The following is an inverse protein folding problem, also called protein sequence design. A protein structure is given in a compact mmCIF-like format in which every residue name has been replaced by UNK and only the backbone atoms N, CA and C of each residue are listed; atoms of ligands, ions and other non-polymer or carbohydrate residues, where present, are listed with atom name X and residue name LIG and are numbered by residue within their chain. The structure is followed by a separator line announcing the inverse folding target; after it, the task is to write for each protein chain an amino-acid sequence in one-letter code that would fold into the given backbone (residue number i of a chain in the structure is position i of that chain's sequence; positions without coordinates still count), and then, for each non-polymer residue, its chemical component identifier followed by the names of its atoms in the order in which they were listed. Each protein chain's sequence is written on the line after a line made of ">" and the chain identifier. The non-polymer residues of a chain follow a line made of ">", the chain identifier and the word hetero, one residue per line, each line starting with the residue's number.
data_IF_696516761388
#
_entry.id   IF_696516761388
#
_cell.length_a   1.000
_cell.length_b   1.000
_cell.length_c   1.000
_cell.angle_alpha   90.00
_cell.angle_beta   90.00
_cell.angle_gamma   90.00
#
_symmetry.space_group_name_H-M   'P 1'
#
loop_
_entity.id
_entity.type
_entity.pdbx_description
1 polymer ?
#
# COMPACT_ATOMS: atom_id res chain seq x y z
N UNK A 1 15.74 -68.75 -64.64
CA UNK A 1 16.96 -69.15 -65.28
C UNK A 1 17.85 -67.81 -65.16
N UNK A 2 18.95 -67.64 -64.26
CA UNK A 2 20.08 -66.92 -64.44
C UNK A 2 20.22 -65.84 -65.69
N UNK A 3 20.95 -64.65 -65.89
CA UNK A 3 21.98 -64.46 -65.77
C UNK A 3 22.15 -63.02 -65.51
N UNK A 4 23.07 -62.35 -64.31
CA UNK A 4 23.57 -61.13 -63.93
C UNK A 4 24.71 -60.88 -64.67
N UNK A 5 25.05 -59.63 -64.90
CA UNK A 5 26.65 -59.14 -65.11
C UNK A 5 26.79 -57.65 -65.26
N UNK A 6 26.69 -56.88 -64.57
CA UNK A 6 27.74 -55.53 -63.85
C UNK A 6 28.21 -54.78 -64.71
N UNK A 7 28.64 -53.90 -64.78
CA UNK A 7 29.37 -52.78 -64.04
C UNK A 7 29.31 -51.00 -64.24
N UNK A 8 29.18 -50.09 -63.74
CA UNK A 8 30.25 -48.94 -63.81
C UNK A 8 28.88 -47.79 -63.46
N UNK A 9 29.57 -47.29 -62.04
CA UNK A 9 29.96 -45.49 -61.56
C UNK A 9 30.09 -44.79 -62.46
N UNK A 10 29.50 -43.53 -61.85
CA UNK A 10 29.99 -42.83 -60.79
C UNK A 10 28.87 -41.47 -60.72
N UNK A 11 28.24 -41.45 -58.75
CA UNK A 11 28.53 -39.71 -58.66
C UNK A 11 27.36 -39.04 -58.89
N UNK A 12 26.48 -39.31 -58.12
CA UNK A 12 25.62 -38.61 -57.49
C UNK A 12 26.09 -37.61 -56.29
N UNK A 13 25.99 -36.24 -56.66
CA UNK A 13 26.44 -34.92 -55.93
C UNK A 13 24.73 -34.89 -54.66
N UNK A 14 25.70 -35.58 -53.74
CA UNK A 14 24.87 -35.67 -52.55
C UNK A 14 25.48 -33.63 -51.72
N UNK A 15 24.72 -33.25 -51.58
CA UNK A 15 24.25 -31.82 -51.57
C UNK A 15 23.98 -31.85 -49.99
N UNK A 16 25.43 -32.06 -48.84
CA UNK A 16 25.21 -31.23 -47.60
C UNK A 16 24.38 -29.93 -47.54
N UNK A 17 23.32 -30.68 -46.87
CA UNK A 17 22.59 -29.10 -46.30
C UNK A 17 23.26 -28.96 -44.94
N UNK A 18 24.50 -28.17 -44.80
CA UNK A 18 24.70 -27.62 -43.25
C UNK A 18 23.42 -26.99 -42.43
N UNK A 19 23.55 -27.73 -41.45
CA UNK A 19 22.75 -27.54 -40.34
C UNK A 19 23.29 -26.53 -39.81
N UNK A 20 23.36 -25.69 -39.70
CA UNK A 20 23.37 -24.60 -38.45
C UNK A 20 22.73 -24.39 -37.70
N UNK A 21 22.07 -25.33 -36.47
CA UNK A 21 22.15 -25.74 -35.32
C UNK A 21 23.07 -24.88 -34.57
N UNK A 22 22.51 -23.32 -34.42
CA UNK A 22 23.86 -22.96 -33.19
C UNK A 22 23.54 -23.79 -31.71
N UNK A 23 24.88 -24.16 -31.84
CA UNK A 23 24.79 -25.30 -30.44
C UNK A 23 24.71 -24.73 -28.97
N UNK A 24 23.88 -24.61 -28.88
CA UNK A 24 22.92 -23.94 -27.62
C UNK A 24 23.01 -25.44 -27.09
N UNK A 25 23.84 -26.12 -25.19
CA UNK A 25 23.52 -26.54 -25.17
C UNK A 25 22.24 -27.11 -24.05
N UNK A 26 21.19 -27.93 -23.65
CA UNK A 26 20.22 -27.93 -23.04
C UNK A 26 20.03 -27.61 -21.68
N UNK A 27 21.36 -27.37 -21.67
CA UNK A 27 21.46 -26.53 -19.76
C UNK A 27 21.46 -25.24 -20.18
N UNK A 28 22.28 -24.61 -21.22
CA UNK A 28 22.10 -23.50 -21.41
C UNK A 28 20.78 -22.71 -21.52
N UNK A 29 19.74 -23.58 -22.35
CA UNK A 29 18.52 -22.91 -22.44
C UNK A 29 17.65 -23.31 -21.20
N UNK A 30 17.91 -24.21 -20.42
CA UNK A 30 17.42 -24.54 -18.99
C UNK A 30 17.58 -23.25 -17.99
N UNK A 31 19.03 -22.85 -18.24
CA UNK A 31 19.40 -21.51 -17.03
C UNK A 31 19.08 -20.37 -17.39
N UNK A 32 18.91 -20.41 -18.87
CA UNK A 32 17.89 -19.09 -19.42
C UNK A 32 16.87 -19.17 -18.72
N UNK A 33 15.73 -20.05 -19.02
CA UNK A 33 14.48 -20.36 -18.43
C UNK A 33 14.55 -20.09 -17.27
N UNK A 34 15.09 -20.52 -15.94
CA UNK A 34 15.10 -20.48 -14.82
C UNK A 34 15.19 -18.94 -14.68
N UNK A 35 16.39 -18.79 -14.93
CA UNK A 35 16.71 -17.14 -14.59
C UNK A 35 16.02 -16.01 -14.87
N UNK A 36 15.24 -15.98 -16.51
CA UNK A 36 13.83 -15.34 -16.82
C UNK A 36 12.71 -15.65 -15.67
N UNK A 37 12.49 -16.95 -15.23
CA UNK A 37 11.20 -16.93 -14.45
C UNK A 37 11.51 -16.56 -13.13
N UNK A 38 12.56 -16.34 -12.38
CA UNK A 38 13.32 -15.85 -11.01
C UNK A 38 12.73 -14.18 -11.24
N UNK A 39 13.11 -13.67 -12.37
CA UNK A 39 13.80 -11.94 -12.46
C UNK A 39 12.03 -11.43 -12.67
N UNK A 40 11.01 -12.24 -13.50
CA UNK A 40 9.50 -12.53 -13.54
C UNK A 40 8.98 -12.37 -12.32
N UNK A 41 9.18 -13.45 -11.73
CA UNK A 41 8.64 -13.95 -9.86
C UNK A 41 9.31 -12.59 -9.05
N UNK A 42 10.85 -12.06 -9.19
CA UNK A 42 11.29 -10.76 -8.43
C UNK A 42 10.52 -9.69 -8.66
N UNK A 43 9.97 -9.33 -10.09
CA UNK A 43 9.77 -8.25 -10.61
C UNK A 43 8.21 -8.03 -9.92
N UNK A 44 7.43 -9.31 -10.04
CA UNK A 44 6.09 -9.35 -9.46
C UNK A 44 6.12 -9.15 -8.48
N UNK A 45 6.58 -9.74 -7.45
CA UNK A 45 6.60 -9.46 -6.02
C UNK A 45 7.14 -7.79 -5.50
N UNK A 46 7.90 -7.33 -6.32
CA UNK A 46 8.20 -6.08 -6.01
C UNK A 46 7.27 -4.94 -6.45
N UNK A 47 6.35 -5.44 -7.31
CA UNK A 47 4.88 -4.60 -7.85
C UNK A 47 3.74 -4.70 -6.74
N UNK A 48 3.83 -5.75 -6.00
CA UNK A 48 2.81 -5.89 -5.05
C UNK A 48 3.65 -5.19 -3.80
N UNK A 49 4.05 -5.37 -3.54
CA UNK A 49 5.33 -4.97 -2.05
C UNK A 49 4.68 -3.14 -2.45
N UNK A 50 4.92 -2.47 -3.45
CA UNK A 50 4.55 -1.31 -3.65
C UNK A 50 2.96 -0.75 -3.70
N UNK A 51 2.39 -1.55 -3.77
CA UNK A 51 0.67 -1.59 -3.98
C UNK A 51 0.46 -1.71 -2.17
N UNK A 52 1.27 -2.10 -1.49
CA UNK A 52 0.80 -2.14 -0.02
C UNK A 52 1.24 -1.30 1.12
N UNK A 53 1.56 0.36 0.16
CA UNK A 53 1.64 1.21 1.70
C UNK A 53 0.89 1.94 2.44
N UNK A 54 1.18 1.00 3.62
CA UNK A 54 0.44 1.08 4.41
C UNK A 54 0.96 2.79 5.29
N UNK A 55 0.04 3.70 6.16
CA UNK A 55 0.69 4.89 5.95
C UNK A 55 1.06 5.09 7.74
N UNK A 56 1.34 4.15 8.39
CA UNK A 56 1.00 4.03 10.15
C UNK A 56 1.71 4.99 10.42
N UNK A 57 2.47 6.04 10.00
CA UNK A 57 3.45 7.05 10.35
C UNK A 57 2.20 8.39 10.51
N UNK A 58 1.25 8.53 9.87
CA UNK A 58 0.19 9.29 10.06
C UNK A 58 -0.87 9.51 11.63
N UNK A 59 -0.39 8.67 12.23
CA UNK A 59 -1.21 8.06 13.18
C UNK A 59 0.02 9.01 14.40
N UNK A 60 1.29 9.32 13.72
CA UNK A 60 2.52 9.89 15.12
C UNK A 60 2.32 11.54 14.81
N UNK A 61 1.35 11.95 13.82
CA UNK A 61 1.18 13.34 13.88
C UNK A 61 0.18 14.30 14.17
N UNK A 62 -0.86 13.74 14.56
CA UNK A 62 -1.58 13.79 15.63
C UNK A 62 -1.89 13.63 16.85
N UNK A 63 -2.45 14.14 17.77
CA UNK A 63 -2.53 13.98 19.75
C UNK A 63 -3.52 12.82 19.37
N UNK A 64 -3.37 11.51 20.67
CA UNK A 64 -3.87 11.00 20.38
C UNK A 64 -4.72 9.97 19.81
N UNK A 65 -4.28 9.89 18.52
CA UNK A 65 -4.31 8.80 17.36
C UNK A 65 -4.62 7.56 17.39
N UNK A 66 -3.99 6.69 18.34
CA UNK A 66 -3.68 5.22 18.90
C UNK A 66 -4.98 5.37 20.00
N UNK A 67 -5.22 6.38 20.58
CA UNK A 67 -7.07 6.11 21.88
C UNK A 67 -7.94 6.33 21.55
N UNK A 68 -8.21 7.37 20.35
CA UNK A 68 -9.68 7.13 19.77
C UNK A 68 -10.41 6.13 19.73
N UNK A 69 -11.27 5.86 20.00
CA UNK A 69 -12.83 5.05 19.96
C UNK A 69 -13.60 5.21 19.53
N UNK A 70 -14.44 4.45 18.69
CA UNK A 70 -15.87 4.90 17.93
C UNK A 70 -16.98 4.82 19.30
N UNK A 71 -18.29 4.78 18.99
CA UNK A 71 -19.48 5.34 19.53
C UNK A 71 -19.62 3.98 20.45
N UNK A 72 -19.01 2.48 19.67
CA UNK A 72 -19.57 1.35 20.38
C UNK A 72 -18.10 0.92 21.21
N UNK A 73 -17.29 2.12 21.34
CA UNK A 73 -16.43 1.72 22.51
C UNK A 73 -14.78 0.86 21.71
N UNK A 74 -15.19 0.56 20.39
CA UNK A 74 -14.21 -0.05 19.57
C UNK A 74 -13.42 0.97 19.15
N UNK A 75 -11.70 0.50 19.13
CA UNK A 75 -10.65 1.14 19.06
C UNK A 75 -10.83 1.26 17.34
N UNK A 76 -10.69 3.12 17.13
CA UNK A 76 -10.37 3.32 15.37
C UNK A 76 -8.78 3.99 15.21
N UNK A 77 -8.11 3.17 14.93
CA UNK A 77 -6.87 3.61 14.85
C UNK A 77 -6.86 4.55 13.99
N UNK A 78 -8.24 4.18 12.80
CA UNK A 78 -7.87 4.47 11.19
C UNK A 78 -8.60 6.05 11.32
N UNK A 79 -8.61 7.39 12.12
CA UNK A 79 -8.92 8.22 12.39
C UNK A 79 -9.16 9.45 11.32
N UNK A 80 -8.57 9.67 10.29
CA UNK A 80 -8.92 9.97 8.81
C UNK A 80 -9.69 9.32 7.57
N UNK A 81 -10.36 7.87 7.99
CA UNK A 81 -10.73 7.19 7.25
C UNK A 81 -12.35 6.69 8.04
N UNK A 82 -12.91 6.16 7.22
CA UNK A 82 -14.54 5.99 7.03
C UNK A 82 -14.29 4.12 7.94
N UNK A 83 -13.48 3.62 7.29
CA UNK A 83 -13.29 2.04 8.28
C UNK A 83 -12.20 2.41 9.19
N UNK A 84 -12.22 2.21 10.41
CA UNK A 84 -11.45 2.05 11.74
C UNK A 84 -10.06 1.53 11.60
N UNK A 85 -9.72 0.50 10.81
CA UNK A 85 -8.71 0.19 10.23
C UNK A 85 -7.82 0.83 9.71
N UNK A 86 -8.65 2.02 8.90
CA UNK A 86 -7.17 3.06 8.37
C UNK A 86 -7.18 2.59 6.60
N UNK A 87 -8.46 2.32 6.16
CA UNK A 87 -8.34 1.62 4.63
C UNK A 87 -9.62 2.86 4.10
N UNK A 88 -9.54 2.40 2.62
CA UNK A 88 -10.06 2.70 1.94
C UNK A 88 -10.58 4.68 2.04
N UNK A 89 -11.27 5.42 1.38
CA UNK A 89 -11.66 6.55 1.19
C UNK A 89 -11.29 7.29 2.68
N UNK A 90 -10.93 8.48 2.78
CA UNK A 90 -10.66 9.27 3.62
C UNK A 90 -12.14 9.85 4.66
N UNK A 91 -12.28 10.21 5.20
CA UNK A 91 -13.46 11.37 5.86
C UNK A 91 -13.12 12.42 5.76
N UNK A 92 -13.83 13.09 6.75
CA UNK A 92 -13.99 14.75 6.75
C UNK A 92 -12.70 15.05 7.44
N UNK A 93 -12.28 14.79 8.43
CA UNK A 93 -10.80 14.71 9.39
C UNK A 93 -10.14 14.16 8.23
N UNK A 94 -9.89 13.10 7.57
CA UNK A 94 -8.60 12.90 6.90
C UNK A 94 -8.45 13.54 5.83
N UNK A 95 -9.40 14.23 4.89
CA UNK A 95 -9.57 15.43 3.66
C UNK A 95 -9.14 16.45 4.64
N UNK A 96 -9.46 16.90 5.32
CA UNK A 96 -8.80 18.49 5.99
C UNK A 96 -7.50 18.17 6.44
N UNK A 97 -7.06 16.95 7.05
CA UNK A 97 -6.02 16.85 7.43
C UNK A 97 -4.70 16.84 5.96
N UNK A 98 -4.91 16.09 4.74
CA UNK A 98 -4.50 16.28 4.03
C UNK A 98 -4.43 17.62 3.08
N UNK A 99 -5.12 18.34 3.11
CA UNK A 99 -5.48 19.65 3.00
C UNK A 99 -4.51 20.64 3.45
N UNK A 100 -4.54 20.57 4.88
CA UNK A 100 -3.42 21.26 5.97
C UNK A 100 -2.24 20.40 5.49
N UNK A 101 -2.13 19.94 4.37
CA UNK A 101 -0.47 19.28 3.77
C UNK A 101 -0.23 17.76 5.00
N UNK A 102 -0.98 17.56 5.98
CA UNK A 102 -1.19 16.56 7.05
C UNK A 102 0.11 16.85 8.53
N UNK A 103 -0.04 18.15 8.83
CA UNK A 103 0.54 18.94 10.02
C UNK A 103 -0.58 18.84 10.59
N UNK A 104 -0.36 18.96 11.98
CA UNK A 104 -1.17 19.23 12.81
C UNK A 104 -0.86 20.97 13.45
N UNK A 105 -1.56 21.31 12.73
CA UNK A 105 -1.34 23.12 12.01
C UNK A 105 -2.52 23.71 13.47
N UNK A 106 -2.57 25.05 13.96
CA UNK A 106 -3.39 25.55 14.50
C UNK A 106 -4.42 25.72 14.46
N UNK A 107 -4.70 26.14 12.83
CA UNK A 107 -5.83 26.17 11.87
C UNK A 107 -6.81 25.01 11.71
N UNK A 108 -6.02 23.87 11.45
CA UNK A 108 -6.36 22.49 11.72
C UNK A 108 -6.87 21.74 12.59
N UNK A 109 -6.22 22.17 13.95
CA UNK A 109 -6.55 21.73 15.07
C UNK A 109 -7.53 22.72 15.53
N UNK A 110 -8.31 24.20 15.40
CA UNK A 110 -9.31 24.26 15.65
C UNK A 110 -10.70 24.45 14.99
N UNK A 111 -10.29 23.66 13.59
CA UNK A 111 -11.23 23.30 12.72
C UNK A 111 -12.42 22.23 13.16
N UNK A 112 -13.52 22.73 13.34
CA UNK A 112 -14.16 21.13 13.16
C UNK A 112 -14.66 20.70 12.13
N UNK A 113 -14.37 19.34 12.18
CA UNK A 113 -14.22 18.73 10.36
C UNK A 113 -15.41 17.76 10.28
N UNK A 114 -16.00 17.31 11.76
CA UNK A 114 -17.45 16.61 11.31
C UNK A 114 -18.75 17.29 11.55
N UNK A 115 -18.62 18.16 11.99
CA UNK A 115 -18.87 19.47 12.18
C UNK A 115 -20.20 19.22 13.19
N UNK A 116 -19.84 18.05 14.22
CA UNK A 116 -20.16 17.82 15.62
C UNK A 116 -20.46 19.28 16.67
N UNK A 117 -19.81 20.27 16.42
CA UNK A 117 -19.90 21.60 17.66
C UNK A 117 -18.53 21.28 18.32
N UNK A 118 -17.44 20.31 17.92
CA UNK A 118 -15.94 20.55 18.81
C UNK A 118 -15.20 20.84 18.06
N UNK A 119 -14.22 21.19 18.02
CA UNK A 119 -13.18 21.43 17.23
C UNK A 119 -12.12 19.89 17.46
N UNK A 120 -10.98 19.94 16.23
CA UNK A 120 -10.45 18.50 16.31
C UNK A 120 -9.47 18.44 17.19
N UNK A 121 -9.18 19.84 17.90
CA UNK A 121 -8.24 19.92 19.10
C UNK A 121 -9.28 19.60 20.06
N UNK A 122 -9.85 20.14 20.86
CA UNK A 122 -10.89 19.62 21.73
C UNK A 122 -11.27 17.96 21.56
N UNK A 123 -11.47 17.61 20.57
CA UNK A 123 -11.96 16.18 20.61
C UNK A 123 -10.81 15.10 20.48
N UNK A 124 -9.30 15.49 20.01
CA UNK A 124 -8.09 15.06 20.38
C UNK A 124 -7.59 15.22 21.13
N UNK A 125 -7.80 15.98 22.25
CA UNK A 125 -7.22 16.14 23.85
C UNK A 125 -5.81 16.97 23.49
N UNK A 126 -6.17 18.11 22.47
CA UNK A 126 -5.23 19.58 22.71
C UNK A 126 -6.24 20.77 21.79
N UNK A 127 -6.90 20.88 23.27
CA UNK A 127 -8.04 22.06 23.23
C UNK A 127 -7.42 23.52 22.81
N UNK A 128 -6.14 23.51 23.01
CA UNK A 128 -5.35 24.79 23.12
C UNK A 128 -4.51 24.96 21.72
N UNK A 129 -4.27 23.81 20.96
CA UNK A 129 -3.90 23.48 19.87
C UNK A 129 -2.55 24.26 19.72
N UNK A 130 -2.03 23.53 21.24
CA UNK A 130 -0.16 23.84 21.21
C UNK A 130 0.57 22.69 21.44
N UNK A 131 -0.48 21.31 21.04
CA UNK A 131 0.57 20.07 20.87
C UNK A 131 1.49 19.92 19.60
N UNK A 132 2.88 19.27 20.18
CA UNK A 132 3.62 19.17 19.38
C UNK A 132 4.11 17.79 18.99
N UNK A 133 4.39 17.47 17.60
CA UNK A 133 4.76 15.39 17.35
C UNK A 133 5.68 15.18 18.63
N UNK A 134 5.07 14.23 18.94
CA UNK A 134 6.04 13.68 19.94
C UNK A 134 5.79 13.72 21.46
N UNK A 135 5.27 14.81 21.68
CA UNK A 135 4.56 15.52 22.65
C UNK A 135 3.64 15.08 23.65
N UNK A 136 3.23 14.96 24.93
CA UNK A 136 2.19 14.25 25.57
C UNK A 136 1.16 15.17 25.37
N UNK A 137 -0.14 14.93 24.80
CA UNK A 137 -1.63 15.33 24.57
C UNK A 137 -1.76 16.57 26.04
N UNK A 138 -2.32 17.09 26.25
CA UNK A 138 -2.85 17.67 27.33
C UNK A 138 -4.14 17.46 28.04
N UNK A 139 -4.68 16.36 27.22
CA UNK A 139 -5.72 15.55 28.08
C UNK A 139 -5.93 14.08 26.98
N UNK A 140 -5.74 12.75 27.56
CA UNK A 140 -5.96 11.17 27.20
C UNK A 140 -7.70 10.89 27.64
N UNK A 141 -8.36 11.35 28.57
CA UNK A 141 -9.93 11.06 28.53
C UNK A 141 -11.01 12.02 28.07
N UNK A 142 -12.40 11.31 27.99
CA UNK A 142 -12.69 12.20 27.39
C UNK A 142 -12.75 12.63 25.97
N UNK A 143 -11.70 11.91 25.23
CA UNK A 143 -12.02 12.24 23.68
C UNK A 143 -12.60 11.50 22.81
N UNK A 144 -12.88 12.11 21.62
CA UNK A 144 -13.99 11.51 21.04
C UNK A 144 -13.13 11.62 19.40
N UNK A 145 -14.36 11.06 18.12
CA UNK A 145 -13.50 10.88 16.99
C UNK A 145 -14.05 12.35 16.11
N UNK A 146 -12.49 12.84 15.45
CA UNK A 146 -13.20 14.38 14.57
C UNK A 146 -13.36 14.34 13.49
N UNK A 147 -13.86 12.94 12.97
CA UNK A 147 -14.43 12.37 11.98
C UNK A 147 -15.72 11.65 12.11
N UNK A 148 -16.58 11.91 12.55
CA UNK A 148 -17.56 11.33 13.38
C UNK A 148 -18.50 12.29 13.90
N UNK A 149 -19.53 12.84 13.36
CA UNK A 149 -20.75 13.55 13.55
C UNK A 149 -21.01 12.72 14.66
N UNK A 150 -21.43 13.23 16.06
CA UNK A 150 -22.48 12.98 16.90
C UNK A 150 -22.91 14.19 17.74
N UNK A 151 -23.92 14.29 17.31
CA UNK A 151 -24.72 15.56 17.95
C UNK A 151 -25.14 15.52 19.11
N UNK A 152 -24.87 14.24 20.15
CA UNK A 152 -25.40 14.22 21.36
C UNK A 152 -24.26 13.91 22.67
N UNK A 153 -23.26 14.01 21.95
CA UNK A 153 -22.07 14.36 23.39
C UNK A 153 -22.08 15.87 23.39
N UNK A 154 -22.98 16.86 23.67
CA UNK A 154 -23.04 18.22 24.29
C UNK A 154 -23.73 18.28 25.60
N UNK A 155 -24.59 17.32 25.48
CA UNK A 155 -25.24 17.41 26.82
C UNK A 155 -25.07 16.81 28.26
N UNK A 156 -24.16 16.23 28.12
CA UNK A 156 -23.71 15.18 29.15
C UNK A 156 -22.24 15.26 29.99
N UNK A 157 -21.32 17.01 29.64
CA UNK A 157 -20.36 17.30 30.20
C UNK A 157 -20.60 18.37 31.52
#
# INVERSE_FOLDING_TARGET
>A
MFVALKTGFSDGIKLRVSDERLGYSDTAVATLCYTLQWFSLILTLAVLVCALEARPQYMDLIPNARNVVDCDGEKSPGVGHYNPQGTGANNAFGSDFALAGRKWTEAFCNQDSDLDGLSNGEELGDPDCVWRVGEKPSRTDKISHPGKFVASHHTDR
#
